data_IF_119655850299
#
_entry.id   IF_119655850299
#
_cell.length_a   1.000
_cell.length_b   1.000
_cell.length_c   1.000
_cell.angle_alpha   90.00
_cell.angle_beta   90.00
_cell.angle_gamma   90.00
#
_symmetry.space_group_name_H-M   'P 1'
#
loop_
_entity.id
_entity.type
_entity.pdbx_description
1 polymer ?
#
# COMPACT_ATOMS: atom_id res chain seq x y z
N UNK A 1 -41.19 -10.76 -29.76
CA UNK A 1 -40.41 -12.04 -29.97
C UNK A 1 -38.85 -11.41 -29.88
N UNK A 2 -37.71 -12.05 -29.40
CA UNK A 2 -36.33 -11.20 -29.12
C UNK A 2 -35.82 -12.83 -29.64
N UNK A 3 -34.95 -12.43 -30.53
CA UNK A 3 -34.34 -13.78 -31.31
C UNK A 3 -32.97 -13.49 -30.42
N UNK A 4 -32.53 -14.41 -29.34
CA UNK A 4 -31.20 -14.80 -28.99
C UNK A 4 -30.11 -15.20 -30.00
N UNK A 5 -29.13 -14.85 -30.04
CA UNK A 5 -28.28 -15.13 -30.99
C UNK A 5 -27.03 -15.76 -30.28
N UNK A 6 -26.87 -17.42 -30.54
CA UNK A 6 -25.90 -18.38 -30.05
C UNK A 6 -24.44 -18.14 -30.68
N UNK A 7 -23.38 -17.21 -29.80
CA UNK A 7 -22.14 -17.14 -29.83
C UNK A 7 -22.04 -18.13 -30.08
N UNK A 8 -20.97 -18.98 -31.14
CA UNK A 8 -20.33 -20.34 -30.40
C UNK A 8 -18.89 -19.84 -30.46
N UNK A 9 -18.43 -20.20 -29.16
CA UNK A 9 -16.87 -19.94 -28.90
C UNK A 9 -16.13 -21.38 -29.56
N UNK A 10 -15.22 -21.02 -30.12
CA UNK A 10 -14.20 -22.00 -31.01
C UNK A 10 -13.07 -22.72 -30.02
N UNK A 11 -12.83 -23.70 -30.74
CA UNK A 11 -12.04 -24.52 -29.47
C UNK A 11 -10.12 -23.40 -29.11
N UNK A 12 -10.29 -23.41 -27.78
CA UNK A 12 -8.87 -22.62 -27.70
C UNK A 12 -7.61 -23.78 -27.56
N UNK A 13 -6.64 -23.70 -28.62
CA UNK A 13 -5.19 -24.08 -28.45
C UNK A 13 -4.30 -23.85 -27.65
N UNK A 14 -4.39 -25.63 -26.97
CA UNK A 14 -3.26 -25.55 -25.22
C UNK A 14 -2.10 -25.56 -25.71
N UNK A 15 -1.18 -24.41 -25.93
CA UNK A 15 -0.23 -24.73 -26.55
C UNK A 15 0.78 -25.50 -25.56
N UNK A 16 1.87 -26.52 -25.57
CA UNK A 16 2.67 -27.15 -24.79
C UNK A 16 3.39 -26.47 -24.23
N UNK A 17 3.75 -26.94 -22.49
CA UNK A 17 4.11 -26.16 -21.61
C UNK A 17 5.61 -27.04 -21.76
N UNK A 18 6.51 -25.89 -22.29
CA UNK A 18 8.13 -26.18 -22.13
C UNK A 18 8.38 -26.42 -20.64
N UNK A 19 9.34 -27.43 -20.25
CA UNK A 19 10.16 -28.24 -19.29
C UNK A 19 11.15 -27.06 -19.28
N UNK A 20 11.28 -26.37 -18.21
CA UNK A 20 12.52 -25.56 -17.67
C UNK A 20 13.30 -26.72 -17.01
N UNK A 21 14.36 -26.96 -18.06
CA UNK A 21 15.47 -27.78 -17.29
C UNK A 21 15.86 -27.09 -15.77
N UNK A 22 16.45 -27.83 -15.15
CA UNK A 22 16.67 -27.55 -13.98
C UNK A 22 18.69 -26.79 -14.35
N UNK A 23 18.73 -25.65 -13.91
CA UNK A 23 19.91 -25.28 -13.76
C UNK A 23 20.99 -25.39 -12.72
N UNK A 24 21.94 -26.45 -13.25
CA UNK A 24 23.00 -26.90 -12.36
C UNK A 24 23.31 -26.05 -10.95
N UNK A 25 23.23 -25.52 -9.87
CA UNK A 25 23.70 -24.77 -8.79
C UNK A 25 25.48 -25.08 -8.98
N UNK A 26 26.29 -24.44 -9.58
CA UNK A 26 27.81 -24.26 -9.33
C UNK A 26 27.84 -23.72 -7.59
N UNK A 27 28.39 -23.95 -7.05
CA UNK A 27 29.52 -23.81 -6.00
C UNK A 27 29.97 -22.87 -6.13
N UNK A 28 29.45 -21.70 -5.49
CA UNK A 28 30.16 -20.33 -5.44
C UNK A 28 31.03 -20.49 -4.55
N UNK A 29 32.42 -20.95 -4.45
CA UNK A 29 33.80 -20.55 -4.01
C UNK A 29 33.67 -19.13 -3.17
N UNK A 30 32.78 -18.15 -2.21
CA UNK A 30 33.37 -17.70 -1.80
C UNK A 30 34.85 -17.04 -1.53
N UNK A 31 35.91 -16.69 -2.40
CA UNK A 31 36.83 -16.26 -1.94
C UNK A 31 36.83 -14.93 -1.28
N UNK A 32 36.86 -14.97 0.28
CA UNK A 32 36.89 -14.20 0.93
C UNK A 32 38.06 -13.06 1.02
N UNK A 33 37.80 -11.96 0.60
CA UNK A 33 38.93 -11.28 0.84
C UNK A 33 39.61 -11.04 1.74
N UNK A 34 41.09 -10.86 1.96
CA UNK A 34 41.89 -10.77 2.83
C UNK A 34 41.65 -9.41 3.83
N UNK A 35 42.07 -9.64 4.77
CA UNK A 35 41.45 -8.10 5.75
C UNK A 35 42.54 -7.25 5.56
N UNK A 36 41.83 -5.80 5.47
CA UNK A 36 42.29 -5.18 4.97
C UNK A 36 43.34 -4.23 6.56
N UNK A 37 44.42 -4.98 7.13
CA UNK A 37 44.81 -4.53 8.42
C UNK A 37 45.35 -2.65 8.00
N UNK A 38 44.77 -2.04 8.56
CA UNK A 38 45.42 -0.56 8.58
C UNK A 38 44.69 0.71 8.13
N UNK A 39 43.14 0.35 8.19
CA UNK A 39 42.12 1.58 7.61
C UNK A 39 41.94 1.93 9.17
N UNK A 40 42.59 2.74 9.25
CA UNK A 40 42.25 3.89 10.57
C UNK A 40 40.50 4.17 10.71
N UNK A 41 39.59 3.98 11.89
CA UNK A 41 38.11 4.18 12.24
C UNK A 41 37.88 5.22 11.68
N UNK A 42 36.77 5.45 10.46
CA UNK A 42 36.56 7.16 10.14
C UNK A 42 35.63 7.28 11.31
N UNK A 43 35.75 7.90 12.76
CA UNK A 43 35.06 8.69 13.47
C UNK A 43 33.79 9.79 12.98
N UNK A 44 33.08 8.82 12.33
CA UNK A 44 32.41 9.70 11.84
C UNK A 44 31.09 10.57 12.79
N UNK A 45 31.36 11.80 13.36
CA UNK A 45 30.67 13.07 13.91
C UNK A 45 29.46 12.44 14.41
N UNK A 46 29.03 11.49 15.68
CA UNK A 46 27.90 11.46 16.16
C UNK A 46 27.05 12.44 15.85
N UNK A 47 26.04 12.65 14.88
CA UNK A 47 25.16 13.63 15.06
C UNK A 47 24.37 13.12 15.58
N UNK A 48 24.61 15.02 16.57
CA UNK A 48 24.10 15.31 18.34
C UNK A 48 22.77 14.51 18.29
N UNK A 49 22.00 14.05 19.62
CA UNK A 49 21.07 13.64 19.68
C UNK A 49 20.51 14.94 19.54
N UNK A 50 19.25 15.25 18.63
CA UNK A 50 18.21 16.33 18.46
C UNK A 50 17.23 15.41 19.74
N UNK A 51 17.32 15.96 21.18
CA UNK A 51 16.55 15.84 22.14
C UNK A 51 16.56 17.33 22.58
N UNK A 52 16.02 18.19 21.31
CA UNK A 52 15.38 19.20 21.52
C UNK A 52 14.13 19.09 22.32
N UNK A 53 14.25 19.23 23.64
CA UNK A 53 12.96 19.15 24.64
C UNK A 53 11.26 19.57 24.00
N UNK A 54 10.87 19.06 23.54
CA UNK A 54 9.70 19.42 23.16
C UNK A 54 9.36 20.72 23.94
N UNK A 55 9.07 21.90 23.58
CA UNK A 55 8.38 23.10 23.98
C UNK A 55 6.73 22.90 23.53
N UNK A 56 5.92 22.48 24.46
CA UNK A 56 4.69 22.69 24.45
C UNK A 56 4.26 23.62 23.83
N UNK A 57 3.90 22.99 22.00
CA UNK A 57 4.11 23.95 20.90
C UNK A 57 2.42 24.45 21.92
N UNK A 58 2.27 25.83 21.47
CA UNK A 58 0.89 26.42 21.64
C UNK A 58 0.00 25.71 20.32
N UNK A 59 -0.98 24.84 20.19
CA UNK A 59 -1.70 24.15 19.36
C UNK A 59 -1.55 25.36 17.58
N UNK A 60 -1.12 24.46 17.30
CA UNK A 60 -0.13 25.10 15.92
C UNK A 60 -1.08 25.38 15.16
N UNK A 61 -1.47 27.17 14.97
CA UNK A 61 -2.99 27.46 13.60
C UNK A 61 -3.07 26.45 12.58
N UNK A 62 -2.09 25.33 12.00
CA UNK A 62 -1.95 24.28 11.02
C UNK A 62 -2.70 23.88 11.22
N UNK A 63 -3.17 22.95 12.47
CA UNK A 63 -3.97 21.71 13.37
C UNK A 63 -5.56 22.23 13.69
N UNK A 64 -6.11 23.47 13.47
CA UNK A 64 -7.39 23.65 13.36
C UNK A 64 -7.66 23.67 12.12
N UNK A 65 -9.39 22.72 12.15
CA UNK A 65 -10.03 23.17 10.84
C UNK A 65 -10.89 23.86 11.46
N UNK A 66 -11.14 24.29 10.20
CA UNK A 66 -12.34 25.59 10.13
C UNK A 66 -13.20 25.34 9.35
N UNK A 67 -14.68 25.97 9.56
CA UNK A 67 -15.83 25.28 8.89
C UNK A 67 -15.97 25.63 7.49
N UNK A 68 -15.23 26.99 6.69
CA UNK A 68 -14.77 27.03 5.21
C UNK A 68 -13.84 26.04 4.79
N UNK A 69 -12.70 25.59 5.65
CA UNK A 69 -12.46 24.30 4.79
C UNK A 69 -13.18 23.14 4.89
N UNK A 70 -14.19 22.79 5.57
CA UNK A 70 -15.40 21.62 5.58
C UNK A 70 -16.40 21.83 4.36
N UNK A 71 -16.40 23.31 4.66
CA UNK A 71 -17.40 23.37 3.24
C UNK A 71 -16.74 23.43 1.48
N UNK A 72 -15.84 23.09 2.14
CA UNK A 72 -14.75 22.86 0.49
C UNK A 72 -14.24 21.36 0.83
N UNK A 73 -14.40 20.84 1.76
CA UNK A 73 -13.97 19.34 1.76
C UNK A 73 -14.71 18.59 1.30
N UNK A 74 -16.40 18.35 1.83
CA UNK A 74 -17.00 17.80 1.76
C UNK A 74 -17.50 17.91 0.26
N UNK A 75 -17.63 18.56 -0.79
CA UNK A 75 -17.98 18.56 -2.03
C UNK A 75 -16.93 17.79 -2.93
N UNK A 76 -15.60 18.51 -2.72
CA UNK A 76 -14.80 17.75 -3.43
C UNK A 76 -14.10 16.49 -2.92
N UNK A 77 -14.59 15.92 -1.59
CA UNK A 77 -14.69 14.33 -1.31
C UNK A 77 -15.56 13.87 -2.18
N UNK A 78 -17.03 13.87 -2.33
CA UNK A 78 -17.85 13.24 -3.13
C UNK A 78 -17.72 13.01 -4.69
N UNK A 79 -17.25 14.61 -4.92
CA UNK A 79 -16.39 14.05 -6.39
C UNK A 79 -14.59 13.61 -6.78
N UNK A 80 -14.43 12.94 -5.12
CA UNK A 80 -13.32 11.91 -5.64
C UNK A 80 -11.91 12.70 -6.11
N UNK A 81 -11.75 14.19 -6.09
CA UNK A 81 -10.37 14.57 -5.79
C UNK A 81 -9.65 14.20 -4.84
N UNK A 82 -8.59 13.75 -5.35
CA UNK A 82 -7.38 13.24 -4.72
C UNK A 82 -7.11 13.63 -3.44
N UNK A 83 -6.32 13.09 -2.49
CA UNK A 83 -6.21 13.56 -1.40
C UNK A 83 -4.86 15.01 -1.10
N UNK A 84 -3.99 14.29 -2.37
CA UNK A 84 -2.85 15.40 -2.34
C UNK A 84 -3.49 16.41 -2.74
N UNK A 85 -4.13 16.33 -3.94
CA UNK A 85 -4.81 17.60 -4.74
C UNK A 85 -5.31 18.44 -3.42
N UNK A 86 -6.18 18.15 -3.06
CA UNK A 86 -7.26 18.25 -1.10
C UNK A 86 -6.06 19.38 -0.51
N UNK A 87 -4.94 18.65 0.00
CA UNK A 87 -4.00 18.89 0.76
C UNK A 87 -3.47 19.96 -0.03
N UNK A 88 -2.91 19.80 -0.97
CA UNK A 88 -1.99 21.20 -1.93
C UNK A 88 -3.61 22.17 -1.68
N UNK A 89 -4.96 21.86 -2.13
CA UNK A 89 -5.51 23.19 -2.46
C UNK A 89 -6.02 23.79 -0.87
N UNK A 90 -5.95 23.28 0.22
CA UNK A 90 -6.17 23.34 2.10
C UNK A 90 -4.83 23.79 2.34
N UNK A 91 -3.64 23.64 1.96
CA UNK A 91 -2.61 23.93 2.87
C UNK A 91 -2.44 22.80 4.29
N UNK A 92 -2.92 21.47 3.74
CA UNK A 92 -2.89 20.84 5.14
C UNK A 92 -2.36 19.37 4.16
N UNK A 93 -1.58 18.56 4.79
CA UNK A 93 -1.21 16.96 4.64
C UNK A 93 -2.35 16.49 4.29
N UNK A 94 -1.83 15.42 3.13
CA UNK A 94 -2.76 14.13 2.54
C UNK A 94 -3.37 13.25 4.16
N UNK A 95 -2.52 12.88 4.98
CA UNK A 95 -3.47 12.24 6.13
C UNK A 95 -4.13 12.66 6.83
N UNK A 96 -3.75 14.17 6.87
CA UNK A 96 -5.33 15.31 7.88
C UNK A 96 -6.15 15.14 7.08
N UNK A 97 -6.19 15.17 5.93
CA UNK A 97 -7.66 15.64 4.99
C UNK A 97 -8.00 13.81 4.94
N UNK A 98 -7.61 12.83 4.83
CA UNK A 98 -8.06 11.86 5.05
C UNK A 98 -8.45 11.29 6.49
N UNK A 99 -7.99 11.44 7.90
CA UNK A 99 -8.72 11.39 9.22
C UNK A 99 -9.67 12.63 9.26
N UNK A 100 -10.04 13.66 8.94
CA UNK A 100 -10.74 14.36 8.64
C UNK A 100 -12.32 14.02 8.15
N UNK A 101 -11.96 13.15 6.69
CA UNK A 101 -12.96 12.66 6.12
C UNK A 101 -13.38 11.51 6.68
N UNK A 102 -12.39 11.36 7.79
CA UNK A 102 -13.30 10.00 8.77
C UNK A 102 -13.98 10.82 9.48
N UNK A 103 -13.53 11.62 10.16
CA UNK A 103 -14.37 12.70 11.69
C UNK A 103 -15.71 12.93 10.90
N UNK A 104 -15.69 13.50 10.22
CA UNK A 104 -16.74 14.51 9.64
C UNK A 104 -17.80 12.92 9.02
N UNK A 105 -17.58 11.64 8.59
CA UNK A 105 -18.59 10.46 8.20
C UNK A 105 -18.28 10.55 6.86
N UNK A 106 -17.31 11.04 6.01
CA UNK A 106 -18.35 11.35 4.62
C UNK A 106 -18.04 9.47 3.45
N UNK A 107 -17.91 8.67 4.39
CA UNK A 107 -17.83 7.32 3.83
C UNK A 107 -16.17 6.65 3.28
N UNK A 108 -16.51 5.76 2.99
CA UNK A 108 -15.33 5.49 2.41
C UNK A 108 -15.28 6.18 1.06
N UNK A 109 -13.44 6.62 0.85
CA UNK A 109 -13.19 6.83 -0.44
C UNK A 109 -13.33 6.15 -1.44
N UNK A 110 -14.02 6.56 -2.43
CA UNK A 110 -13.86 6.06 -3.82
C UNK A 110 -12.45 5.90 -4.45
N UNK A 111 -11.95 5.03 -4.37
CA UNK A 111 -10.27 5.10 -5.17
C UNK A 111 -10.62 4.69 -6.68
N UNK A 112 -10.54 6.37 -6.69
CA UNK A 112 -10.03 6.76 -8.79
C UNK A 112 -9.77 4.97 -9.28
N UNK A 113 -9.06 4.54 -8.41
CA UNK A 113 -7.96 3.49 -9.03
C UNK A 113 -8.44 1.79 -8.69
N UNK A 114 -9.58 1.66 -9.41
CA UNK A 114 -10.25 0.25 -10.31
C UNK A 114 -9.67 -0.19 -11.12
N UNK A 115 -8.39 0.61 -11.44
CA UNK A 115 -7.50 -0.06 -12.54
C UNK A 115 -5.94 0.63 -12.00
N UNK A 116 -5.56 0.57 -11.19
CA UNK A 116 -4.62 0.81 -11.28
C UNK A 116 -3.60 -0.87 -11.21
N UNK A 117 -2.25 -0.72 -11.82
CA UNK A 117 -1.24 -1.92 -12.34
C UNK A 117 -0.24 -1.19 -10.90
N UNK A 118 0.03 -2.53 -10.63
CA UNK A 118 1.48 -2.75 -9.94
C UNK A 118 2.43 -2.18 -10.83
N UNK A 119 2.88 -1.14 -9.95
CA UNK A 119 4.34 -0.33 -11.54
C UNK A 119 4.75 -1.81 -11.25
N UNK A 120 5.35 -2.73 -10.46
CA UNK A 120 6.74 -3.61 -10.79
C UNK A 120 5.93 -4.88 -11.42
N UNK A 121 5.09 -5.23 -11.48
CA UNK A 121 4.12 -6.34 -12.08
C UNK A 121 3.12 -6.46 -13.09
N UNK A 122 2.98 -5.02 -13.37
CA UNK A 122 1.51 -4.32 -13.96
C UNK A 122 0.60 -5.06 -13.73
N UNK A 123 0.29 -5.74 -12.83
CA UNK A 123 -1.02 -7.11 -12.44
C UNK A 123 -1.95 -5.46 -11.54
N UNK A 124 -3.15 -5.56 -12.07
CA UNK A 124 -4.14 -4.67 -10.88
C UNK A 124 -4.30 -5.43 -9.91
N UNK A 125 -4.41 -4.15 -8.91
CA UNK A 125 -4.45 -4.52 -7.38
C UNK A 125 -5.05 -3.40 -6.53
N UNK A 126 -6.00 -4.05 -5.82
CA UNK A 126 -7.42 -3.28 -5.28
C UNK A 126 -6.41 -3.35 -3.69
N UNK A 127 -6.02 -2.11 -3.27
CA UNK A 127 -5.37 -1.53 -2.24
C UNK A 127 -6.66 -1.48 -1.45
N UNK A 128 -6.34 -1.90 -0.12
CA UNK A 128 -7.68 -1.51 1.00
C UNK A 128 -7.21 0.35 1.70
N UNK A 129 -5.96 -0.10 1.25
CA UNK A 129 -5.16 1.69 1.83
C UNK A 129 -4.69 2.42 1.02
N UNK A 130 -4.67 3.82 1.37
CA UNK A 130 -3.87 4.81 0.67
C UNK A 130 -2.24 4.33 0.56
N UNK A 131 -1.96 3.52 1.09
CA UNK A 131 -0.33 3.29 1.57
C UNK A 131 0.22 2.51 0.54
N UNK A 132 -0.37 1.88 -0.31
CA UNK A 132 0.02 0.49 -0.68
C UNK A 132 0.66 0.28 -2.15
N UNK A 133 1.41 1.53 -2.73
CA UNK A 133 1.09 2.49 -3.86
C UNK A 133 2.47 1.61 -4.85
N UNK A 134 2.95 0.21 -4.36
CA UNK A 134 4.24 -0.44 -5.37
C UNK A 134 4.32 -1.55 -5.29
N UNK A 135 3.45 -2.52 -5.82
CA UNK A 135 3.46 -3.85 -5.90
C UNK A 135 3.45 -5.13 -6.32
N UNK A 136 4.53 -5.83 -6.36
CA UNK A 136 4.76 -7.17 -7.41
C UNK A 136 4.43 -8.61 -6.93
N UNK A 137 4.71 -9.13 -7.38
CA UNK A 137 4.33 -10.65 -7.18
C UNK A 137 4.47 -11.33 -5.46
N UNK A 138 5.27 -10.73 -4.79
CA UNK A 138 5.58 -10.37 -3.54
C UNK A 138 4.15 -10.13 -2.66
N UNK A 139 2.99 -9.23 -3.39
CA UNK A 139 1.98 -8.41 -2.59
C UNK A 139 1.05 -8.97 -2.91
N UNK A 140 0.77 -10.62 -3.70
CA UNK A 140 -0.39 -11.17 -3.65
C UNK A 140 0.30 -12.68 -2.74
N UNK A 141 0.95 -12.97 -2.13
CA UNK A 141 1.42 -13.64 -1.08
C UNK A 141 0.94 -13.02 0.16
N UNK A 142 1.74 -11.98 0.21
CA UNK A 142 1.19 -11.32 1.72
C UNK A 142 -0.30 -11.49 1.56
N UNK A 143 -1.27 -11.15 1.59
CA UNK A 143 -2.86 -11.25 1.22
C UNK A 143 -3.16 -12.84 1.71
N UNK A 144 -2.75 -13.17 1.08
CA UNK A 144 -3.18 -15.15 1.21
C UNK A 144 -2.90 -15.35 2.44
N UNK A 145 -1.40 -15.15 3.33
CA UNK A 145 -0.81 -15.37 4.72
C UNK A 145 -1.93 -14.56 5.49
N UNK A 146 -2.63 -13.59 5.26
CA UNK A 146 -3.47 -12.50 5.92
C UNK A 146 -5.05 -13.06 6.50
N UNK A 147 -5.31 -13.95 5.09
CA UNK A 147 -7.06 -14.56 5.25
C UNK A 147 -6.46 -15.64 6.23
N UNK A 148 -5.56 -16.43 5.44
CA UNK A 148 -5.94 -17.70 6.24
C UNK A 148 -5.26 -18.27 7.68
N UNK A 149 -4.95 -17.01 8.41
CA UNK A 149 -4.81 -16.82 9.81
C UNK A 149 -6.33 -16.01 10.32
N UNK A 150 -6.89 -15.63 9.63
CA UNK A 150 -8.03 -14.89 9.77
C UNK A 150 -9.08 -16.00 10.44
N UNK A 151 -8.91 -16.74 9.20
CA UNK A 151 -10.00 -18.31 9.19
C UNK A 151 -9.57 -19.20 10.24
N UNK A 152 -7.94 -19.35 10.75
CA UNK A 152 -8.02 -19.96 12.16
C UNK A 152 -8.74 -19.78 13.32
N UNK A 153 -8.54 -18.49 13.26
CA UNK A 153 -9.02 -17.69 14.53
C UNK A 153 -11.08 -17.71 14.64
N UNK A 154 -11.19 -17.57 13.63
CA UNK A 154 -12.54 -17.45 13.87
C UNK A 154 -13.13 -18.84 14.05
N UNK A 155 -12.40 -19.68 13.74
CA UNK A 155 -12.28 -21.42 13.69
C UNK A 155 -12.40 -21.61 15.40
N UNK A 156 -11.23 -21.33 16.10
CA UNK A 156 -10.77 -21.40 17.54
C UNK A 156 -12.22 -20.57 18.11
N UNK A 157 -12.78 -19.42 18.07
CA UNK A 157 -13.36 -18.97 18.93
C UNK A 157 -15.16 -19.45 18.76
N UNK A 158 -15.08 -20.34 17.44
CA UNK A 158 -16.33 -21.21 17.72
C UNK A 158 -16.87 -22.41 18.23
N UNK A 159 -15.41 -23.08 18.62
CA UNK A 159 -15.28 -24.25 19.21
C UNK A 159 -15.50 -24.44 20.87
N UNK A 160 -15.27 -22.73 21.40
CA UNK A 160 -15.16 -22.67 22.87
C UNK A 160 -16.79 -22.25 23.07
N UNK A 161 -17.52 -22.38 22.49
CA UNK A 161 -18.96 -21.67 22.83
C UNK A 161 -20.20 -22.98 23.46
N UNK A 162 -19.27 -24.11 22.86
CA UNK A 162 -20.05 -25.20 23.09
C UNK A 162 -19.52 -26.25 24.34
#
# INVERSE_FOLDING_TARGET
>A
TRRVAKLRLGPVSRKPQERLMGRPMGARTEKRPAPMIGMKPIVWPRKPPQNSAHQPTEPSKMNSWTEAEDKVLRPAWKGRMSTYALAKRLGKTAPQIAERGRRLKLGPRPRRDKKRKCLKCQEPFVPEDWTTDWYCDKHRRQRAQMSEDLTMQVNALGRARV
#
